data_IF_728517428642
#
_entry.id   IF_728517428642
#
_cell.length_a   1.000
_cell.length_b   1.000
_cell.length_c   1.000
_cell.angle_alpha   90.00
_cell.angle_beta   90.00
_cell.angle_gamma   90.00
#
_symmetry.space_group_name_H-M   'P 1'
#
loop_
_entity.id
_entity.type
_entity.pdbx_description
1 polymer ?
#
# COMPACT_ATOMS: atom_id res chain seq x y z
N UNK A 1 -46.17 -23.47 4.65
CA UNK A 1 -47.21 -23.13 4.63
C UNK A 1 -48.24 -23.26 3.38
N UNK A 2 -47.48 -22.62 2.35
CA UNK A 2 -48.37 -22.50 0.75
C UNK A 2 -48.43 -23.87 0.54
N UNK A 3 -48.11 -24.80 0.22
CA UNK A 3 -48.20 -26.27 0.14
C UNK A 3 -49.60 -27.05 0.12
N UNK A 4 -49.80 -26.60 1.67
CA UNK A 4 -51.27 -27.02 2.03
C UNK A 4 -52.32 -26.78 1.40
N UNK A 5 -52.28 -25.48 0.97
CA UNK A 5 -53.13 -24.54 0.35
C UNK A 5 -53.72 -25.12 -1.00
N UNK A 6 -52.76 -25.73 -1.98
CA UNK A 6 -52.88 -26.42 -2.98
C UNK A 6 -53.71 -27.83 -2.15
N UNK A 7 -53.99 -28.44 -1.93
CA UNK A 7 -54.71 -29.58 -1.16
C UNK A 7 -56.26 -29.65 -0.74
N UNK A 8 -56.35 -28.03 -0.85
CA UNK A 8 -57.72 -28.21 0.35
C UNK A 8 -59.00 -27.34 -0.88
N UNK A 9 -58.80 -27.70 -2.58
CA UNK A 9 -59.58 -28.01 -3.14
C UNK A 9 -60.63 -26.78 -3.48
N UNK A 10 -60.63 -25.41 -3.60
CA UNK A 10 -61.11 -24.13 -3.06
C UNK A 10 -60.03 -23.22 -4.42
N UNK A 11 -61.13 -23.74 -5.81
CA UNK A 11 -60.61 -22.51 -6.92
C UNK A 11 -60.21 -21.41 -6.51
N UNK A 12 -58.28 -21.73 -7.07
CA UNK A 12 -57.52 -21.12 -7.20
C UNK A 12 -56.66 -21.52 -8.49
N UNK A 13 -56.78 -20.59 -9.26
CA UNK A 13 -56.03 -20.64 -10.37
C UNK A 13 -54.40 -20.54 -9.99
N UNK A 14 -53.52 -21.04 -8.93
CA UNK A 14 -52.21 -20.63 -8.66
C UNK A 14 -51.00 -20.90 -9.43
N UNK A 15 -51.17 -20.26 -10.41
CA UNK A 15 -50.14 -20.53 -11.52
C UNK A 15 -48.88 -19.88 -10.70
N UNK A 16 -48.46 -19.64 -9.23
CA UNK A 16 -47.18 -19.85 -8.70
C UNK A 16 -46.53 -20.56 -8.67
N UNK A 17 -45.27 -20.47 -9.43
CA UNK A 17 -44.29 -21.22 -8.95
C UNK A 17 -43.54 -21.42 -7.64
N UNK A 18 -43.45 -22.58 -7.44
CA UNK A 18 -42.84 -23.38 -6.30
C UNK A 18 -41.90 -23.85 -6.11
N UNK A 19 -40.97 -23.38 -5.37
CA UNK A 19 -39.45 -24.20 -5.13
C UNK A 19 -39.78 -25.14 -3.83
N UNK A 20 -39.15 -25.95 -3.95
CA UNK A 20 -39.06 -27.13 -3.03
C UNK A 20 -38.09 -28.23 -2.77
N UNK A 21 -37.81 -28.68 -1.65
CA UNK A 21 -36.44 -29.53 -1.98
C UNK A 21 -36.79 -31.08 -0.84
N UNK A 22 -36.22 -32.07 -1.38
CA UNK A 22 -36.21 -33.35 -0.55
C UNK A 22 -35.40 -33.81 -0.65
N UNK A 23 -35.00 -35.41 0.14
CA UNK A 23 -34.00 -35.71 -0.07
C UNK A 23 -34.10 -37.27 -1.01
N UNK A 24 -33.30 -37.37 -1.69
CA UNK A 24 -33.89 -38.85 -2.72
C UNK A 24 -33.50 -39.89 -2.00
N UNK A 25 -33.12 -41.07 -2.56
CA UNK A 25 -32.93 -42.63 -1.78
C UNK A 25 -31.61 -42.74 -1.24
N UNK A 26 -30.68 -41.84 -1.80
CA UNK A 26 -29.52 -41.65 -1.11
C UNK A 26 -29.39 -40.40 0.06
N UNK A 27 -30.06 -39.96 0.39
CA UNK A 27 -30.19 -38.80 0.77
C UNK A 27 -29.61 -37.52 0.65
N UNK A 28 -29.48 -37.29 -0.09
CA UNK A 28 -28.95 -36.07 -1.11
C UNK A 28 -29.93 -35.58 -1.24
N UNK A 29 -29.52 -33.38 -1.12
CA UNK A 29 -31.22 -32.57 -1.44
C UNK A 29 -30.87 -32.74 -2.59
N UNK A 30 -32.24 -33.06 -3.47
CA UNK A 30 -32.64 -32.34 -4.58
C UNK A 30 -33.84 -31.28 -4.57
N UNK A 31 -33.63 -30.20 -5.80
CA UNK A 31 -34.49 -29.13 -5.64
C UNK A 31 -35.40 -29.22 -6.51
N UNK A 32 -36.50 -29.26 -6.78
CA UNK A 32 -37.84 -28.94 -7.40
C UNK A 32 -38.46 -27.92 -7.54
N UNK A 33 -38.84 -27.50 -9.17
CA UNK A 33 -39.79 -25.93 -9.27
C UNK A 33 -40.59 -26.87 -9.61
N UNK A 34 -41.96 -26.40 -8.98
CA UNK A 34 -42.94 -27.12 -9.39
C UNK A 34 -44.52 -25.80 -9.57
N UNK A 35 -45.69 -26.08 -10.48
CA UNK A 35 -46.87 -25.75 -10.48
C UNK A 35 -47.78 -26.42 -10.49
N UNK A 36 -48.89 -26.39 -9.96
CA UNK A 36 -50.20 -27.50 -9.43
C UNK A 36 -51.27 -26.43 -10.11
N UNK A 37 -52.30 -26.79 -10.58
CA UNK A 37 -53.53 -26.48 -10.70
C UNK A 37 -54.64 -27.73 -11.10
N UNK A 38 -56.03 -27.32 -10.59
CA UNK A 38 -57.10 -28.39 -10.50
C UNK A 38 -57.56 -28.50 -11.56
N UNK A 39 -58.02 -29.64 -12.42
CA UNK A 39 -58.86 -29.43 -13.44
C UNK A 39 -59.76 -30.74 -13.47
N UNK A 40 -61.21 -30.25 -13.25
CA UNK A 40 -62.37 -31.16 -13.12
C UNK A 40 -61.92 -32.14 -11.89
N UNK A 41 -61.72 -31.87 -11.09
CA UNK A 41 -61.53 -32.38 -9.67
C UNK A 41 -60.13 -33.58 -9.58
N UNK A 42 -58.94 -33.02 -10.38
CA UNK A 42 -57.86 -33.76 -10.74
C UNK A 42 -56.61 -32.60 -10.35
N UNK A 43 -55.98 -32.90 -9.81
CA UNK A 43 -54.98 -32.48 -9.52
C UNK A 43 -53.67 -32.71 -10.57
N UNK A 44 -53.19 -31.48 -11.51
CA UNK A 44 -52.09 -31.54 -12.12
C UNK A 44 -51.05 -31.14 -11.65
N UNK A 45 -49.71 -31.30 -12.17
CA UNK A 45 -48.51 -30.94 -11.42
C UNK A 45 -47.36 -31.03 -12.53
N UNK A 46 -46.77 -29.97 -12.63
CA UNK A 46 -45.33 -30.10 -13.43
C UNK A 46 -44.68 -29.64 -13.13
N UNK A 47 -43.47 -30.60 -12.59
CA UNK A 47 -42.41 -30.54 -11.54
C UNK A 47 -40.79 -30.19 -12.96
N UNK A 48 -40.01 -29.70 -12.18
CA UNK A 48 -38.79 -29.35 -13.13
C UNK A 48 -37.62 -29.58 -12.17
N UNK A 49 -36.85 -30.47 -11.45
CA UNK A 49 -36.08 -30.69 -11.51
C UNK A 49 -35.21 -29.83 -11.84
N UNK A 50 -34.21 -28.81 -10.45
CA UNK A 50 -33.64 -27.40 -10.78
C UNK A 50 -32.73 -28.03 -9.71
N UNK A 51 -31.91 -28.75 -9.51
CA UNK A 51 -31.05 -29.45 -8.64
C UNK A 51 -29.51 -28.94 -9.01
N UNK A 52 -29.11 -29.19 -9.92
CA UNK A 52 -28.07 -29.03 -11.06
C UNK A 52 -28.48 -27.15 -11.38
N UNK A 53 -28.61 -26.17 -11.10
CA UNK A 53 -28.59 -25.23 -11.61
C UNK A 53 -28.69 -24.99 -10.33
N UNK A 54 -29.52 -24.86 -9.00
CA UNK A 54 -28.98 -24.64 -8.02
C UNK A 54 -27.47 -24.87 -7.02
N UNK A 55 -26.88 -25.79 -7.69
CA UNK A 55 -25.78 -26.41 -7.42
C UNK A 55 -24.53 -25.07 -8.29
N UNK A 56 -24.96 -25.01 -9.47
CA UNK A 56 -24.16 -23.93 -9.87
C UNK A 56 -24.47 -22.67 -9.49
N UNK A 57 -25.11 -22.16 -9.18
CA UNK A 57 -25.74 -20.61 -8.89
C UNK A 57 -24.60 -20.68 -7.10
N UNK A 58 -24.91 -21.95 -6.62
CA UNK A 58 -24.73 -21.81 -4.81
C UNK A 58 -23.16 -21.89 -5.20
N UNK A 59 -22.75 -22.74 -6.23
CA UNK A 59 -20.73 -22.35 -6.91
C UNK A 59 -20.75 -21.12 -7.25
N UNK A 60 -20.48 -20.90 -8.24
CA UNK A 60 -21.09 -19.42 -8.63
C UNK A 60 -20.80 -18.56 -7.44
N UNK A 61 -22.05 -17.95 -6.01
CA UNK A 61 -21.66 -16.95 -5.33
C UNK A 61 -20.93 -17.61 -4.12
N UNK A 62 -20.03 -18.52 -4.04
CA UNK A 62 -19.16 -19.22 -3.31
C UNK A 62 -17.94 -18.47 -3.81
N UNK A 63 -17.73 -18.83 -4.90
CA UNK A 63 -16.86 -18.47 -5.59
C UNK A 63 -16.64 -16.52 -5.65
N UNK A 64 -17.60 -16.00 -5.75
CA UNK A 64 -17.88 -14.76 -5.68
C UNK A 64 -17.17 -13.94 -4.37
N UNK A 65 -17.83 -14.42 -3.39
CA UNK A 65 -17.54 -14.34 -2.10
C UNK A 65 -16.09 -14.47 -1.61
N UNK A 66 -15.60 -15.52 -2.26
CA UNK A 66 -14.17 -16.30 -1.90
C UNK A 66 -13.26 -15.03 -2.49
N UNK A 67 -12.86 -15.35 -3.69
CA UNK A 67 -12.57 -13.70 -4.13
C UNK A 67 -12.49 -12.27 -4.11
N UNK A 68 -14.16 -12.13 -3.47
CA UNK A 68 -14.51 -10.67 -3.26
C UNK A 68 -13.18 -10.31 -1.82
N UNK A 69 -13.69 -11.76 -0.98
CA UNK A 69 -12.78 -11.56 0.35
C UNK A 69 -11.06 -11.71 -0.03
N UNK A 70 -10.68 -12.48 -0.64
CA UNK A 70 -9.08 -12.46 -0.72
C UNK A 70 -8.50 -10.97 -1.78
N UNK A 71 -9.60 -10.47 -2.73
CA UNK A 71 -9.37 -8.97 -3.08
C UNK A 71 -9.39 -8.29 -1.93
N UNK A 72 -10.17 -8.03 -0.95
CA UNK A 72 -10.44 -6.89 -0.09
C UNK A 72 -9.33 -7.35 1.05
N UNK A 73 -8.78 -8.24 1.42
CA UNK A 73 -8.02 -8.52 2.23
C UNK A 73 -6.53 -8.44 2.12
N UNK A 74 -5.95 -8.56 0.60
CA UNK A 74 -4.82 -8.34 0.01
C UNK A 74 -3.92 -7.33 0.64
N UNK A 75 -3.06 -7.85 1.26
CA UNK A 75 -2.17 -7.12 2.10
C UNK A 75 -1.18 -6.42 0.92
N UNK A 76 -1.13 -6.23 0.04
CA UNK A 76 -0.61 -5.00 -1.11
C UNK A 76 -1.86 -4.61 -1.79
N UNK A 77 -1.08 -3.71 -2.41
CA UNK A 77 -2.48 -2.66 -3.42
C UNK A 77 -2.15 -3.13 -4.77
N UNK A 78 -3.41 -3.97 -4.83
CA UNK A 78 -3.89 -4.80 -5.84
C UNK A 78 -4.28 -2.89 -7.21
N UNK A 79 -3.79 -3.12 -7.94
CA UNK A 79 -4.42 -2.30 -9.21
C UNK A 79 -4.43 -2.93 -10.28
N UNK A 80 -5.76 -2.49 -11.32
CA UNK A 80 -6.18 -2.76 -12.82
C UNK A 80 -6.26 -1.34 -13.34
N UNK A 81 -5.58 -1.16 -14.81
CA UNK A 81 -5.74 -0.28 -15.99
C UNK A 81 -6.05 -0.38 -16.75
N UNK A 82 -6.76 -0.07 -17.74
CA UNK A 82 -6.67 -0.11 -18.92
C UNK A 82 -5.79 0.49 -19.98
N UNK A 83 -5.24 0.37 -21.44
CA UNK A 83 -4.75 0.85 -22.30
C UNK A 83 -4.44 2.44 -22.30
N UNK A 84 -5.21 2.83 -21.90
CA UNK A 84 -5.43 4.33 -21.81
C UNK A 84 -4.81 4.93 -20.14
N UNK A 85 -4.73 3.76 -19.14
CA UNK A 85 -3.92 4.09 -17.76
C UNK A 85 -4.94 4.36 -17.05
N UNK A 86 -6.39 4.44 -17.46
CA UNK A 86 -7.30 5.02 -16.18
C UNK A 86 -7.53 3.74 -15.52
N UNK A 87 -7.62 3.82 -14.20
CA UNK A 87 -7.52 3.14 -12.84
C UNK A 87 -9.03 2.11 -13.02
N UNK A 88 -9.12 0.85 -13.20
CA UNK A 88 -10.47 0.12 -13.68
C UNK A 88 -10.47 -0.52 -12.40
N UNK A 89 -9.76 -1.18 -11.76
CA UNK A 89 -9.83 -2.16 -10.54
C UNK A 89 -8.90 -1.69 -9.50
N UNK A 90 -9.31 -1.58 -8.21
CA UNK A 90 -8.00 -1.16 -6.88
C UNK A 90 -8.66 -1.78 -6.32
N UNK A 91 -7.83 -2.25 -4.89
CA UNK A 91 -8.32 -3.10 -3.47
C UNK A 91 -8.68 -1.62 -2.62
N UNK A 92 -9.11 -2.19 -1.60
CA UNK A 92 -8.73 -0.94 -0.23
C UNK A 92 -7.58 -0.61 0.65
N UNK A 93 -6.48 -1.55 0.34
CA UNK A 93 -5.32 -1.17 0.64
C UNK A 93 -4.34 -0.70 -0.38
N UNK A 94 -4.78 -0.54 -1.83
CA UNK A 94 -4.33 0.26 -3.00
C UNK A 94 -4.80 1.70 -2.90
N UNK A 95 -5.86 1.52 -2.54
CA UNK A 95 -7.18 3.08 -1.92
C UNK A 95 -6.01 3.98 -1.05
N UNK A 96 -6.02 3.29 0.29
CA UNK A 96 -5.26 4.04 1.53
C UNK A 96 -4.03 4.09 0.72
N UNK A 97 -3.15 3.53 0.66
CA UNK A 97 -1.68 3.35 0.02
C UNK A 97 -1.43 4.80 -0.49
N UNK A 98 -2.24 5.15 -1.39
CA UNK A 98 -2.19 6.59 -2.01
C UNK A 98 -3.01 8.02 -1.82
N UNK A 99 -3.31 7.63 -0.46
CA UNK A 99 -3.95 8.69 0.54
C UNK A 99 -5.06 8.49 0.41
N UNK A 100 -5.89 8.12 -0.17
CA UNK A 100 -7.77 8.17 -1.26
C UNK A 100 -8.40 6.93 0.19
N UNK A 101 -9.69 7.88 0.38
CA UNK A 101 -10.59 7.43 1.76
C UNK A 101 -11.38 6.01 1.12
N UNK A 102 -11.69 5.76 -0.23
CA UNK A 102 -12.34 4.82 -0.58
C UNK A 102 -11.60 3.88 -2.13
N UNK A 103 -11.84 3.13 -2.64
CA UNK A 103 -11.36 2.26 -3.93
C UNK A 103 -12.10 3.44 -4.76
N UNK A 104 -13.73 3.80 -4.61
CA UNK A 104 -14.23 4.90 -5.63
C UNK A 104 -13.71 6.05 -5.96
N UNK A 105 -13.07 6.57 -4.86
CA UNK A 105 -12.47 8.18 -5.07
C UNK A 105 -11.05 8.38 -6.23
N UNK A 106 -10.71 6.75 -6.40
CA UNK A 106 -9.48 6.39 -7.32
C UNK A 106 -10.01 5.96 -8.54
N UNK A 107 -10.92 5.27 -8.27
CA UNK A 107 -11.14 4.43 -9.96
C UNK A 107 -11.87 5.47 -10.56
N UNK A 108 -11.70 4.92 -12.08
CA UNK A 108 -11.45 5.90 -13.58
C UNK A 108 -10.42 6.77 -13.61
N UNK A 109 -9.72 7.58 -12.43
CA UNK A 109 -9.04 8.53 -12.42
C UNK A 109 -7.33 7.45 -13.26
N UNK A 110 -6.82 8.59 -14.25
CA UNK A 110 -5.80 8.25 -15.02
C UNK A 110 -4.34 8.48 -14.13
N UNK A 111 -3.61 6.77 -14.27
CA UNK A 111 -2.18 7.43 -13.23
C UNK A 111 -1.18 7.82 -13.62
N UNK A 112 -1.24 8.16 -15.05
CA UNK A 112 -0.12 8.80 -15.20
C UNK A 112 -0.23 10.40 -15.14
N UNK A 113 -1.40 10.80 -14.55
CA UNK A 113 -2.13 12.36 -14.12
C UNK A 113 -1.52 12.62 -13.11
N UNK A 114 -2.86 11.50 -11.96
CA UNK A 114 -2.56 11.51 -10.77
C UNK A 114 -1.58 11.41 -9.33
N UNK A 115 -0.63 9.49 -10.39
CA UNK A 115 0.34 8.69 -8.80
C UNK A 115 1.51 9.43 -10.05
N UNK A 116 1.71 9.60 -10.83
CA UNK A 116 2.62 10.14 -11.53
C UNK A 116 3.90 11.85 -11.02
N UNK A 117 4.98 11.67 -11.00
CA UNK A 117 5.39 13.41 -10.94
C UNK A 117 5.37 13.70 -12.45
N UNK A 118 5.67 12.95 -13.10
CA UNK A 118 6.07 13.65 -14.64
C UNK A 118 5.78 12.12 -15.78
N UNK A 119 5.17 13.05 -16.94
CA UNK A 119 4.62 11.93 -17.82
C UNK A 119 6.11 10.91 -18.18
N UNK A 120 7.13 11.31 -18.36
CA UNK A 120 8.39 11.20 -18.57
C UNK A 120 8.34 9.57 -17.96
N UNK A 121 8.18 10.06 -16.44
CA UNK A 121 8.82 8.76 -15.68
C UNK A 121 8.28 7.28 -15.80
N UNK A 122 6.50 7.97 -16.34
CA UNK A 122 5.42 7.01 -17.08
C UNK A 122 6.02 6.30 -18.16
N UNK A 123 6.49 7.08 -18.90
CA UNK A 123 6.97 6.22 -20.45
C UNK A 123 8.33 5.33 -20.17
N UNK A 124 9.19 6.02 -19.25
CA UNK A 124 10.05 4.90 -18.74
C UNK A 124 9.52 3.31 -18.52
N UNK A 125 8.66 4.01 -17.42
CA UNK A 125 7.92 2.17 -17.05
C UNK A 125 7.37 1.63 -18.26
N UNK A 126 7.34 2.50 -19.47
CA UNK A 126 5.77 1.30 -20.46
C UNK A 126 7.02 1.00 -20.88
N UNK A 127 8.20 1.42 -21.41
CA UNK A 127 9.64 1.26 -22.11
C UNK A 127 9.88 -0.45 -21.32
N UNK A 128 10.25 -0.21 -20.05
CA UNK A 128 10.86 -1.15 -19.44
C UNK A 128 9.56 -3.17 -19.48
N UNK A 129 8.50 -2.22 -19.30
CA UNK A 129 7.13 -3.33 -19.35
C UNK A 129 7.17 -3.85 -20.83
N UNK A 130 7.19 -3.49 -22.18
CA UNK A 130 7.54 -3.61 -23.40
C UNK A 130 9.15 -4.36 -23.38
N UNK A 131 10.04 -4.20 -23.00
CA UNK A 131 11.25 -4.69 -23.15
C UNK A 131 11.38 -6.23 -22.29
N UNK A 132 10.43 -5.96 -21.23
CA UNK A 132 10.41 -7.35 -20.19
C UNK A 132 8.95 -8.45 -20.75
N UNK A 133 8.75 -8.12 -22.26
CA UNK A 133 7.84 -8.82 -22.51
C UNK A 133 6.54 -8.76 -22.11
N UNK A 134 6.07 -7.47 -21.18
CA UNK A 134 4.74 -7.33 -21.06
C UNK A 134 4.72 -8.15 -19.04
N UNK A 135 6.05 -8.08 -18.47
CA UNK A 135 5.97 -8.66 -17.13
C UNK A 135 7.36 -7.36 -16.69
N UNK A 136 7.01 -6.75 -15.21
CA UNK A 136 7.75 -6.22 -14.31
C UNK A 136 7.64 -6.89 -13.30
N UNK A 137 8.93 -6.99 -12.65
CA UNK A 137 8.98 -7.77 -11.10
C UNK A 137 10.14 -6.72 -10.39
N UNK A 138 9.31 -6.55 -9.09
CA UNK A 138 10.02 -5.77 -8.21
C UNK A 138 10.83 -4.30 -8.44
N UNK A 139 9.90 -3.76 -9.62
CA UNK A 139 10.70 -2.90 -10.42
C UNK A 139 10.31 -1.77 -9.56
N UNK A 140 11.24 -0.91 -9.24
CA UNK A 140 11.42 0.49 -7.86
C UNK A 140 10.61 1.84 -8.61
N UNK A 141 9.97 2.45 -8.53
CA UNK A 141 9.95 3.88 -8.97
C UNK A 141 9.16 5.11 -7.98
N UNK A 142 9.05 5.53 -7.79
CA UNK A 142 8.85 6.84 -6.89
C UNK A 142 7.43 7.21 -7.63
N UNK A 143 6.01 7.40 -6.48
CA UNK A 143 4.87 7.73 -7.35
C UNK A 143 4.62 8.87 -6.49
N UNK A 144 3.87 9.08 -6.18
CA UNK A 144 2.64 10.56 -5.59
C UNK A 144 1.86 10.07 -4.84
N UNK A 145 0.97 10.31 -3.73
CA UNK A 145 -0.34 10.10 -3.11
C UNK A 145 -0.92 11.66 -3.35
N UNK A 146 -1.98 11.40 -2.94
CA UNK A 146 -3.02 12.48 -3.37
C UNK A 146 -2.53 13.82 -2.50
N UNK A 147 -2.28 13.91 -1.27
CA UNK A 147 -1.51 14.86 -1.36
C UNK A 147 -0.33 16.08 -1.56
N UNK A 148 0.52 14.92 -2.55
CA UNK A 148 1.69 15.53 -3.69
C UNK A 148 3.34 14.50 -2.78
N UNK A 149 3.01 13.74 -1.88
CA UNK A 149 3.82 13.67 -0.99
C UNK A 149 4.78 12.52 -1.69
N UNK A 150 5.78 11.97 -1.63
CA UNK A 150 6.40 11.15 -2.44
C UNK A 150 6.40 9.66 -1.57
N UNK A 151 6.02 8.47 -2.38
CA UNK A 151 5.64 7.16 -2.18
C UNK A 151 6.73 6.23 -2.70
N UNK A 152 7.66 5.45 -2.40
CA UNK A 152 8.55 4.87 -3.35
C UNK A 152 8.15 3.23 -3.21
N UNK A 153 7.60 2.69 -4.17
CA UNK A 153 7.31 1.33 -3.99
C UNK A 153 7.81 0.50 -4.95
N UNK A 154 7.83 -0.58 -4.70
CA UNK A 154 8.20 -1.72 -5.75
C UNK A 154 7.29 -2.36 -6.33
N UNK A 155 7.05 -2.65 -7.21
CA UNK A 155 6.04 -2.74 -8.80
C UNK A 155 5.94 -4.12 -9.12
N UNK A 156 4.97 -4.94 -9.23
CA UNK A 156 5.09 -6.19 -10.05
C UNK A 156 3.51 -6.36 -10.49
N UNK A 157 4.09 -5.98 -12.24
CA UNK A 157 3.27 -6.18 -13.12
C UNK A 157 3.10 -7.11 -14.27
N UNK A 158 1.69 -7.20 -15.37
CA UNK A 158 1.85 -7.54 -16.40
C UNK A 158 0.86 -7.22 -17.01
N UNK A 159 1.31 -7.37 -18.47
CA UNK A 159 -0.40 -7.31 -19.51
C UNK A 159 -1.17 -9.13 -19.32
N UNK A 160 -2.74 -7.73 -19.27
CA UNK A 160 -3.50 -8.72 -19.39
C UNK A 160 -4.47 -8.54 -20.61
N UNK A 161 -4.96 -9.91 -21.29
CA UNK A 161 -5.53 -9.94 -22.45
C UNK A 161 -7.31 -10.46 -21.97
N UNK A 162 -7.80 -9.75 -23.31
CA UNK A 162 -8.93 -10.29 -23.96
C UNK A 162 -9.26 -12.04 -24.24
N UNK A 163 -9.85 -12.35 -24.47
CA UNK A 163 -10.44 -13.84 -25.15
C UNK A 163 -9.81 -13.95 -26.64
N UNK A 164 -9.89 -12.96 -26.99
CA UNK A 164 -9.27 -12.91 -28.22
C UNK A 164 -7.67 -12.43 -29.06
N UNK A 165 -7.24 -12.56 -27.27
CA UNK A 165 -5.67 -12.56 -27.62
C UNK A 165 -5.23 -11.03 -27.67
N UNK A 166 -5.84 -10.24 -27.62
CA UNK A 166 -5.30 -8.84 -27.63
C UNK A 166 -5.38 -8.29 -26.06
N UNK A 167 -4.24 -7.09 -25.97
CA UNK A 167 -3.88 -6.64 -24.74
C UNK A 167 -5.13 -5.71 -24.45
N UNK A 168 -5.25 -5.98 -22.59
CA UNK A 168 -6.25 -4.66 -22.11
C UNK A 168 -5.92 -3.93 -21.33
N UNK A 169 -4.77 -4.10 -20.75
CA UNK A 169 -3.99 -3.16 -20.30
C UNK A 169 -3.20 -3.98 -19.22
N UNK A 170 -2.99 -3.09 -18.32
CA UNK A 170 -1.31 -3.76 -16.85
C UNK A 170 -2.66 -4.00 -16.07
N UNK A 171 -1.78 -4.72 -15.16
CA UNK A 171 -2.27 -5.51 -13.50
C UNK A 171 -1.07 -5.36 -12.87
N UNK A 172 -0.95 -5.26 -11.43
CA UNK A 172 -0.19 -5.32 -10.83
C UNK A 172 -0.59 -5.24 -9.00
N UNK A 173 0.52 -5.78 -8.30
CA UNK A 173 0.58 -4.85 -7.32
C UNK A 173 2.04 -4.11 -7.13
N UNK A 174 1.79 -2.65 -6.34
CA UNK A 174 2.53 -2.17 -5.47
C UNK A 174 2.43 -2.58 -3.99
N UNK A 175 4.00 -2.52 -3.52
CA UNK A 175 4.58 -2.37 -2.27
C UNK A 175 5.07 -1.55 -1.94
N UNK A 176 4.45 -0.74 -0.76
CA UNK A 176 5.31 0.04 -0.38
C UNK A 176 6.84 -0.23 0.59
N UNK A 177 7.40 0.22 -0.07
CA UNK A 177 9.20 0.21 0.05
C UNK A 177 9.76 1.08 0.72
N UNK A 178 9.37 2.14 0.77
CA UNK A 178 10.06 3.85 1.47
C UNK A 178 10.69 3.49 2.82
N UNK A 179 9.98 2.76 3.68
CA UNK A 179 10.84 2.09 5.34
C UNK A 179 11.84 1.52 4.59
N UNK A 180 12.02 0.27 3.86
CA UNK A 180 12.72 0.01 3.76
C UNK A 180 14.13 0.73 2.99
N UNK A 181 14.20 1.52 2.17
CA UNK A 181 14.53 2.20 1.29
C UNK A 181 15.23 3.42 2.39
N UNK A 182 14.36 4.21 3.36
CA UNK A 182 15.11 4.85 4.59
C UNK A 182 15.83 3.82 5.08
N UNK A 183 15.94 2.59 5.42
CA UNK A 183 16.55 1.89 6.41
C UNK A 183 17.82 1.83 5.52
N UNK A 184 17.77 1.35 4.45
CA UNK A 184 19.05 1.12 3.26
C UNK A 184 20.10 2.32 3.54
N UNK A 185 19.02 3.32 3.31
CA UNK A 185 20.45 4.45 3.21
C UNK A 185 20.53 4.74 4.70
N UNK A 186 19.80 4.57 5.70
CA UNK A 186 20.73 5.02 6.55
C UNK A 186 21.81 3.88 7.09
N UNK A 187 21.58 2.84 6.62
CA UNK A 187 22.62 1.74 6.84
C UNK A 187 24.20 1.70 6.36
N UNK A 188 24.10 1.97 5.03
CA UNK A 188 24.47 2.65 3.86
C UNK A 188 25.92 3.82 4.51
N UNK A 189 25.03 4.89 5.16
CA UNK A 189 25.46 5.88 5.86
C UNK A 189 26.48 5.88 7.18
N UNK A 190 25.95 4.76 8.07
CA UNK A 190 26.50 4.06 8.89
C UNK A 190 27.87 3.60 8.43
N UNK A 191 27.48 2.75 7.61
CA UNK A 191 28.70 2.35 6.93
C UNK A 191 29.87 2.65 6.34
N UNK A 192 29.44 3.70 5.64
CA UNK A 192 30.42 4.88 5.37
C UNK A 192 31.17 5.57 6.19
N UNK A 193 30.63 5.92 7.34
CA UNK A 193 31.40 6.27 8.58
C UNK A 193 32.10 5.95 9.34
N UNK A 194 31.56 4.40 9.49
CA UNK A 194 32.50 3.17 10.00
C UNK A 194 33.60 3.10 9.81
N UNK A 195 33.40 2.95 8.40
CA UNK A 195 34.52 2.84 7.27
C UNK A 195 35.21 3.79 7.54
N UNK A 196 35.12 5.45 6.96
CA UNK A 196 36.49 6.38 7.26
C UNK A 196 36.62 6.20 8.67
N UNK A 197 36.14 6.17 9.85
CA UNK A 197 36.84 5.91 11.03
C UNK A 197 37.89 4.96 11.00
N UNK A 198 37.96 4.00 10.73
CA UNK A 198 38.99 2.76 10.28
C UNK A 198 40.01 2.79 9.71
N UNK A 199 39.72 3.98 8.69
CA UNK A 199 40.72 4.00 7.92
C UNK A 199 42.02 5.16 8.10
N UNK A 200 43.05 4.84 7.28
CA UNK A 200 44.02 5.81 7.74
C UNK A 200 44.24 7.59 7.25
N UNK A 201 42.63 8.00 8.01
CA UNK A 201 42.65 9.56 7.65
C UNK A 201 42.46 10.46 8.87
N UNK A 202 42.79 11.59 8.57
CA UNK A 202 42.81 12.72 10.11
C UNK A 202 41.69 12.88 10.42
N UNK A 203 41.42 13.31 11.59
CA UNK A 203 40.23 13.58 12.50
C UNK A 203 38.87 14.49 11.50
N UNK A 204 40.23 16.01 10.95
CA UNK A 204 39.90 16.50 10.38
C UNK A 204 38.83 16.35 8.31
N UNK A 205 39.41 15.15 8.34
CA UNK A 205 38.99 14.78 6.82
C UNK A 205 37.93 13.81 7.46
N UNK A 206 37.67 13.03 8.65
CA UNK A 206 36.50 11.95 9.37
C UNK A 206 35.40 13.09 9.29
N UNK A 207 35.80 14.23 10.57
CA UNK A 207 34.48 15.16 10.14
C UNK A 207 33.72 15.66 8.89
N UNK A 208 34.80 15.70 7.71
CA UNK A 208 34.23 16.26 6.69
C UNK A 208 33.62 15.23 6.15
N UNK A 209 34.08 14.03 6.06
CA UNK A 209 33.25 12.55 5.72
C UNK A 209 31.76 12.29 6.57
N UNK A 210 31.83 12.61 7.75
CA UNK A 210 30.82 12.47 8.62
C UNK A 210 29.58 13.70 8.05
N UNK A 211 30.11 14.74 8.49
CA UNK A 211 28.84 16.20 7.47
C UNK A 211 28.60 15.55 6.34
N UNK A 212 29.18 14.93 5.70
CA UNK A 212 28.77 15.07 3.78
C UNK A 212 27.63 13.59 3.85
N UNK A 213 28.04 12.38 4.78
CA UNK A 213 27.13 11.49 4.77
C UNK A 213 25.84 12.08 5.24
N UNK A 214 25.73 12.69 6.83
CA UNK A 214 24.74 13.02 7.03
C UNK A 214 23.92 14.05 6.33
N UNK A 215 24.32 14.62 5.85
CA UNK A 215 23.97 15.96 4.88
C UNK A 215 23.29 14.97 3.72
N UNK A 216 23.28 13.93 3.28
CA UNK A 216 22.19 12.80 2.61
C UNK A 216 20.74 12.70 3.19
N UNK A 217 20.85 12.25 4.56
CA UNK A 217 19.16 11.92 5.36
C UNK A 217 19.05 13.30 6.12
N UNK A 218 19.52 13.82 6.73
CA UNK A 218 19.04 14.74 7.67
C UNK A 218 19.97 16.61 6.78
N UNK A 219 18.98 17.78 7.35
CA UNK A 219 19.66 18.77 6.80
C UNK A 219 20.75 19.30 7.87
N UNK A 220 22.14 19.67 7.41
CA UNK A 220 23.00 19.40 8.22
C UNK A 220 23.90 21.12 7.63
N UNK A 221 23.05 21.88 7.12
CA UNK A 221 23.46 23.18 6.95
C UNK A 221 23.84 24.02 7.77
N UNK A 222 23.57 24.10 9.12
CA UNK A 222 23.96 24.04 10.56
C UNK A 222 24.74 23.34 10.95
N UNK A 223 26.08 22.33 11.68
CA UNK A 223 26.04 21.19 11.82
C UNK A 223 27.82 21.42 12.50
N UNK A 224 27.71 21.16 13.44
CA UNK A 224 29.09 21.17 14.36
C UNK A 224 29.31 19.57 15.13
N UNK A 225 30.42 18.66 15.03
CA UNK A 225 31.05 18.01 15.88
C UNK A 225 31.65 18.14 16.95
N UNK A 226 31.50 17.80 17.90
CA UNK A 226 31.99 18.28 19.67
C UNK A 226 32.66 17.28 20.75
N UNK A 227 33.67 17.03 20.56
CA UNK A 227 33.98 16.11 22.00
C UNK A 227 34.27 16.24 23.14
N UNK A 228 33.50 15.79 23.86
CA UNK A 228 33.31 15.96 25.29
C UNK A 228 34.33 15.25 26.45
N UNK A 229 35.08 16.31 27.45
CA UNK A 229 35.85 16.00 28.20
C UNK A 229 35.11 15.72 29.35
N UNK A 230 34.75 14.98 29.61
CA UNK A 230 33.87 14.23 31.21
C UNK A 230 34.48 15.18 32.36
N UNK A 231 35.94 14.68 32.54
CA UNK A 231 36.53 14.81 33.50
C UNK A 231 37.01 16.27 33.63
N UNK A 232 37.11 17.18 32.88
CA UNK A 232 37.57 18.44 33.30
C UNK A 232 36.17 19.44 32.70
N UNK A 233 35.31 18.48 32.24
CA UNK A 233 33.87 19.06 32.03
C UNK A 233 33.99 19.86 31.17
N UNK A 234 34.43 19.87 29.78
CA UNK A 234 34.73 20.72 28.85
C UNK A 234 34.29 20.30 27.50
N UNK A 235 33.69 20.71 26.68
CA UNK A 235 33.46 20.82 25.52
C UNK A 235 34.98 21.36 23.99
N UNK A 236 34.73 20.66 23.39
CA UNK A 236 35.52 21.52 22.42
C UNK A 236 35.00 21.04 20.85
N UNK A 237 34.98 21.99 20.47
CA UNK A 237 34.53 22.25 19.17
C UNK A 237 35.07 22.09 17.83
N UNK A 238 35.74 20.88 17.75
CA UNK A 238 36.28 19.87 16.86
C UNK A 238 35.81 20.34 14.95
N UNK A 239 34.70 20.13 15.23
CA UNK A 239 34.42 20.93 13.68
C UNK A 239 33.05 21.64 13.71
N UNK A 240 32.74 22.24 12.43
CA UNK A 240 31.54 23.78 12.38
C UNK A 240 31.21 23.91 11.25
N UNK A 241 30.66 23.90 10.51
CA UNK A 241 29.73 24.75 9.91
C UNK A 241 28.59 25.65 10.01
N UNK A 242 28.12 26.60 8.87
CA UNK A 242 27.27 27.75 9.81
C UNK A 242 27.55 28.90 8.93
N UNK A 243 25.69 28.91 8.18
CA UNK A 243 25.95 30.03 7.30
C UNK A 243 25.61 31.37 7.58
N UNK A 244 25.24 31.67 8.69
CA UNK A 244 25.62 33.04 9.63
C UNK A 244 26.51 33.91 10.75
N UNK A 245 26.89 32.37 11.56
CA UNK A 245 27.64 32.99 12.48
C UNK A 245 29.16 32.15 12.03
N UNK A 246 30.40 33.03 11.95
CA UNK A 246 31.54 33.15 12.26
C UNK A 246 32.17 32.48 14.04
N UNK A 247 31.92 30.97 14.41
CA UNK A 247 32.51 30.48 15.75
C UNK A 247 33.91 29.88 15.71
N UNK A 248 34.38 30.27 14.57
CA UNK A 248 36.14 30.11 14.64
C UNK A 248 36.79 30.18 15.75
N UNK A 249 36.72 31.62 16.53
CA UNK A 249 37.25 31.83 17.57
C UNK A 249 37.19 31.16 19.03
N UNK A 250 35.54 30.31 18.59
CA UNK A 250 35.42 29.51 20.11
C UNK A 250 35.66 27.95 19.89
N UNK A 251 37.06 27.93 20.64
CA UNK A 251 37.76 26.74 20.14
C UNK A 251 37.47 25.35 21.63
N UNK A 252 36.71 26.10 22.76
CA UNK A 252 36.40 25.40 23.88
C UNK A 252 35.46 25.88 24.64
N UNK A 253 34.54 25.40 25.40
CA UNK A 253 34.00 26.47 26.77
C UNK A 253 33.52 25.06 28.12
N UNK A 254 33.46 25.69 28.95
CA UNK A 254 32.44 24.86 30.25
C UNK A 254 30.82 24.08 29.52
N UNK A 255 30.97 23.18 29.80
CA UNK A 255 29.98 22.29 29.68
C UNK A 255 28.69 22.33 31.03
N UNK A 256 28.98 23.15 31.86
CA UNK A 256 27.69 22.93 32.73
C UNK A 256 26.49 23.66 32.65
N UNK A 257 26.68 24.59 32.00
CA UNK A 257 25.38 25.51 31.60
C UNK A 257 25.48 25.59 30.06
N UNK A 258 25.12 24.54 29.25
CA UNK A 258 24.86 24.75 27.99
C UNK A 258 23.37 23.86 27.43
N UNK A 259 22.99 23.88 26.77
CA UNK A 259 21.37 23.18 26.33
C UNK A 259 22.38 22.06 25.19
N UNK A 260 23.15 21.95 24.63
CA UNK A 260 24.21 20.95 25.01
C UNK A 260 24.07 19.70 25.36
N UNK A 261 24.71 20.26 27.08
CA UNK A 261 24.82 19.55 28.03
C UNK A 261 23.49 18.86 28.47
N UNK A 262 22.19 19.88 28.64
CA UNK A 262 21.06 19.25 28.77
C UNK A 262 21.09 18.13 28.45
N UNK A 263 21.25 18.20 27.19
CA UNK A 263 20.82 16.78 25.94
C UNK A 263 21.76 15.86 26.36
N UNK A 264 22.68 16.07 26.64
CA UNK A 264 23.68 15.05 27.04
C UNK A 264 23.40 14.10 28.17
N UNK A 265 23.20 14.84 29.68
CA UNK A 265 22.80 14.44 30.45
C UNK A 265 21.15 13.79 30.28
N UNK A 266 20.52 13.88 30.02
CA UNK A 266 19.18 13.62 29.68
C UNK A 266 18.61 12.57 28.83
N UNK A 267 19.91 12.32 27.89
CA UNK A 267 19.83 11.58 26.44
C UNK A 267 18.46 11.58 25.95
N UNK A 268 18.01 13.02 25.96
CA UNK A 268 16.46 13.34 25.10
C UNK A 268 17.05 14.13 24.66
N UNK A 269 16.34 14.71 23.13
CA UNK A 269 16.27 15.44 22.45
C UNK A 269 15.68 16.83 22.98
N UNK A 270 16.28 17.79 22.75
CA UNK A 270 15.39 19.22 23.46
C UNK A 270 15.30 19.97 22.35
N UNK A 271 13.65 20.68 21.89
CA UNK A 271 13.40 21.65 20.93
C UNK A 271 13.26 22.87 21.68
N UNK A 272 14.15 23.58 21.23
CA UNK A 272 13.77 24.60 22.12
C UNK A 272 13.73 25.91 20.85
N UNK A 273 12.86 26.90 21.33
CA UNK A 273 12.14 28.00 20.48
C UNK A 273 12.88 29.24 20.95
N UNK A 274 12.86 30.44 20.20
CA UNK A 274 13.09 31.52 20.84
C UNK A 274 12.75 32.51 21.97
N UNK A 275 11.16 31.76 22.42
CA UNK A 275 10.49 32.33 23.30
C UNK A 275 11.26 31.54 24.85
N UNK A 276 11.69 30.82 24.43
CA UNK A 276 12.04 29.57 25.70
C UNK A 276 13.41 30.00 25.69
N UNK A 277 14.48 30.61 25.24
CA UNK A 277 15.69 31.10 25.49
C UNK A 277 15.86 32.06 26.00
N UNK A 278 14.85 33.73 25.28
CA UNK A 278 14.95 34.23 25.87
C UNK A 278 14.10 35.21 27.36
N UNK A 279 13.81 33.93 28.15
CA UNK A 279 13.25 34.03 29.59
C UNK A 279 14.30 34.15 30.26
#
# INVERSE_FOLDING_TARGET
>A
AKVKKLFTGKESSITERIEYRFKDKEGDWRYFQGTGNIVRNQLLFITRDITDQKKIEERIKKSEEKYHNLFENMPGAYYRIDREGNLIMINPEGAKLFGYNSAEDILGKNIAQHLYFTPEERKKYLKELEKNKGNLKDFELTLKKKDGTPLIISDTSHLYYNKDGNIVGVEGIFVDITKRKQNEKLQQVLYNISKAANSPITLDQLYKTIHQELGTIIDTTNFHISLLDEKENKIYFSYYFDEKDDISSIQKFDFSETLSAYTIRTKRPLLVNRKQIDK
#
